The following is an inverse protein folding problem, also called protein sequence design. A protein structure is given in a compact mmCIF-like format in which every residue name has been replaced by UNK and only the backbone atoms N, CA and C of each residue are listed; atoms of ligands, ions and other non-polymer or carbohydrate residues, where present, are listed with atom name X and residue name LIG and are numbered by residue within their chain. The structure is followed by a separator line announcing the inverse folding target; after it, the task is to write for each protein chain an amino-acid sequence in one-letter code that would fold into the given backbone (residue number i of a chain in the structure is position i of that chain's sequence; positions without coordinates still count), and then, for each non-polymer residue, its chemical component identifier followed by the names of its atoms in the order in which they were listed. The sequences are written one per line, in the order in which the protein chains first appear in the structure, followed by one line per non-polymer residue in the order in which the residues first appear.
data_IF_255876156397
#
_entry.id   IF_255876156397
#
_cell.length_a   1.000
_cell.length_b   1.000
_cell.length_c   1.000
_cell.angle_alpha   90.00
_cell.angle_beta   90.00
_cell.angle_gamma   90.00
#
_symmetry.space_group_name_H-M   'P 1'
#
loop_
_entity.id
_entity.type
_entity.pdbx_description
1 polymer ?
#
# COMPACT_ATOMS: atom_id res chain seq x y z
N UNK A 1 11.93 7.86 37.77
CA UNK A 1 12.70 6.47 38.69
C UNK A 1 12.26 5.47 37.43
N UNK A 2 11.65 4.89 36.61
CA UNK A 2 12.00 3.51 35.57
C UNK A 2 13.59 3.98 34.84
N UNK A 3 13.91 4.91 34.44
CA UNK A 3 14.91 5.18 33.36
C UNK A 3 16.47 4.68 34.66
N UNK A 4 16.22 5.76 35.64
CA UNK A 4 17.46 5.71 36.62
C UNK A 4 17.47 4.41 36.89
N UNK A 5 16.28 3.49 37.55
CA UNK A 5 16.41 1.76 37.67
C UNK A 5 16.89 1.03 36.82
N UNK A 6 16.61 1.28 35.53
CA UNK A 6 17.27 0.36 34.63
C UNK A 6 18.53 1.04 33.96
N UNK A 7 19.22 2.21 34.29
CA UNK A 7 20.43 2.65 34.27
C UNK A 7 21.45 1.89 35.37
N UNK A 8 20.56 2.51 36.65
CA UNK A 8 21.25 1.58 38.11
C UNK A 8 21.96 -0.05 38.09
N UNK A 9 21.09 -0.93 36.79
CA UNK A 9 21.04 -2.09 36.90
C UNK A 9 21.94 -2.47 35.70
N UNK A 10 21.26 -1.70 34.36
CA UNK A 10 22.77 -1.75 33.72
C UNK A 10 24.29 -1.64 33.51
N UNK A 11 24.42 -0.21 33.78
CA UNK A 11 25.55 0.46 33.64
C UNK A 11 25.22 1.61 33.18
N UNK A 12 26.36 3.06 33.30
CA UNK A 12 26.20 4.31 32.73
C UNK A 12 26.38 4.27 31.60
N UNK A 13 27.08 3.14 30.77
CA UNK A 13 27.54 3.39 29.40
C UNK A 13 26.96 2.31 28.44
N UNK A 14 25.57 1.50 28.87
CA UNK A 14 24.59 1.02 28.31
C UNK A 14 23.64 1.80 28.02
N UNK A 15 22.88 1.48 26.94
CA UNK A 15 22.48 3.14 26.02
C UNK A 15 21.21 2.64 26.14
N UNK A 16 20.08 3.34 26.80
CA UNK A 16 18.81 3.74 27.05
C UNK A 16 18.57 4.78 26.84
N UNK A 17 16.90 4.37 26.23
CA UNK A 17 16.07 5.48 25.53
C UNK A 17 15.11 4.87 25.73
N UNK A 18 13.72 6.20 25.76
CA UNK A 18 12.29 5.81 25.61
C UNK A 18 12.13 6.28 24.93
N UNK A 19 10.36 5.95 24.34
CA UNK A 19 9.57 6.29 23.80
C UNK A 19 8.54 7.06 24.32
N UNK A 20 8.12 8.04 24.02
CA UNK A 20 7.41 9.11 24.42
C UNK A 20 6.51 9.72 23.62
N UNK A 21 5.02 9.68 24.13
CA UNK A 21 3.99 10.46 23.25
C UNK A 21 3.89 11.39 23.11
N UNK A 22 4.17 12.60 22.60
CA UNK A 22 4.86 14.02 22.73
C UNK A 22 3.26 14.91 22.65
N UNK A 23 2.12 14.19 22.00
CA UNK A 23 0.95 14.50 22.09
C UNK A 23 -0.27 13.41 21.98
N UNK A 24 -1.40 13.76 22.92
CA UNK A 24 -2.28 12.76 22.44
C UNK A 24 -3.54 13.56 21.74
N UNK A 25 -3.80 12.66 20.97
CA UNK A 25 -5.24 13.62 19.81
C UNK A 25 -6.21 13.32 20.30
N UNK A 26 -7.42 13.88 20.25
CA UNK A 26 -8.36 14.12 20.82
C UNK A 26 -8.92 13.38 21.93
N UNK A 27 -7.95 13.08 23.06
CA UNK A 27 -8.40 12.59 24.29
C UNK A 27 -8.58 13.88 25.30
N UNK A 28 -9.96 13.96 25.64
CA UNK A 28 -10.04 14.63 26.68
C UNK A 28 -9.17 14.90 27.79
N UNK A 29 -8.37 16.00 28.24
CA UNK A 29 -7.30 15.72 29.23
C UNK A 29 -6.30 15.35 28.78
N UNK A 30 -5.83 14.84 27.53
CA UNK A 30 -4.91 14.21 26.95
C UNK A 30 -3.59 14.88 26.75
N UNK A 31 -2.68 14.13 26.96
CA UNK A 31 -0.94 14.97 27.11
C UNK A 31 -0.90 16.17 25.94
N UNK A 32 -0.51 17.51 26.03
CA UNK A 32 -0.20 18.20 25.20
C UNK A 32 0.96 18.36 24.76
N UNK A 33 1.40 18.91 23.52
CA UNK A 33 2.90 19.12 23.15
C UNK A 33 3.74 19.79 24.66
N UNK A 34 3.63 20.41 25.53
CA UNK A 34 4.36 21.17 25.97
C UNK A 34 4.46 20.48 27.14
N UNK A 35 3.42 19.43 27.78
CA UNK A 35 3.68 18.41 28.60
C UNK A 35 4.53 17.31 28.08
N UNK A 36 4.13 16.82 27.06
CA UNK A 36 5.53 15.58 26.17
C UNK A 36 6.82 16.32 25.95
N UNK A 37 7.17 17.82 25.76
CA UNK A 37 8.54 18.41 26.01
C UNK A 37 8.86 18.31 27.41
N UNK A 38 8.52 18.45 28.54
CA UNK A 38 8.26 18.60 30.18
C UNK A 38 8.63 17.22 29.94
N UNK A 39 8.07 16.27 29.54
CA UNK A 39 8.60 14.67 29.74
C UNK A 39 9.92 14.17 29.22
N UNK A 40 10.13 14.56 28.32
CA UNK A 40 11.29 14.51 27.43
C UNK A 40 12.39 15.10 28.24
N UNK A 41 12.12 16.60 28.88
CA UNK A 41 13.68 17.05 29.82
C UNK A 41 13.73 16.38 30.92
N UNK A 42 12.49 15.80 31.23
CA UNK A 42 12.56 14.80 32.67
C UNK A 42 13.24 13.49 32.66
N UNK A 43 13.12 13.15 31.04
CA UNK A 43 13.68 11.49 30.96
C UNK A 43 15.08 11.74 30.55
N UNK A 44 15.51 13.22 29.89
CA UNK A 44 17.01 13.38 29.89
C UNK A 44 17.61 13.41 31.62
N UNK A 45 16.70 14.53 32.12
CA UNK A 45 17.42 14.51 33.49
C UNK A 45 17.66 13.12 34.39
N UNK A 46 17.05 12.16 33.76
CA UNK A 46 17.04 10.82 34.79
C UNK A 46 17.96 9.77 33.96
N UNK A 47 18.66 10.19 33.20
CA UNK A 47 19.73 9.39 32.23
C UNK A 47 19.57 9.00 30.75
N UNK A 48 18.14 9.04 30.17
CA UNK A 48 17.93 8.78 28.84
C UNK A 48 19.14 9.52 27.96
N UNK A 49 19.50 8.14 27.15
CA UNK A 49 20.34 8.67 25.97
C UNK A 49 19.39 8.97 24.64
N UNK A 50 18.34 9.19 24.67
CA UNK A 50 17.74 9.24 23.14
C UNK A 50 16.23 9.46 23.82
N UNK A 51 15.59 9.78 23.01
CA UNK A 51 14.32 10.00 23.42
C UNK A 51 13.78 9.64 21.98
N UNK A 52 12.49 8.45 21.50
CA UNK A 52 11.90 8.41 20.60
C UNK A 52 10.83 8.49 20.76
N UNK A 53 10.01 9.29 19.74
CA UNK A 53 8.83 10.69 19.55
C UNK A 53 7.86 10.01 19.07
N UNK A 54 7.11 9.50 19.82
CA UNK A 54 5.35 9.14 18.74
C UNK A 54 4.04 10.29 19.00
N UNK A 55 3.14 10.10 18.73
CA UNK A 55 1.78 10.45 19.62
C UNK A 55 0.58 9.59 19.06
N UNK A 56 0.11 9.25 20.36
CA UNK A 56 -1.64 8.90 20.44
C UNK A 56 -2.57 8.95 19.93
N UNK A 57 -3.42 8.18 19.85
CA UNK A 57 -4.43 9.01 19.71
C UNK A 57 -5.86 7.48 20.08
N UNK A 58 -6.53 7.60 20.75
CA UNK A 58 -7.78 6.68 21.10
C UNK A 58 -8.36 5.82 20.55
N UNK A 59 -7.84 4.43 20.01
CA UNK A 59 -8.41 3.52 18.78
C UNK A 59 -10.00 3.13 19.06
N UNK A 60 -10.47 3.54 20.41
CA UNK A 60 -11.92 2.88 21.00
C UNK A 60 -12.76 4.33 20.07
N UNK A 61 -11.94 5.50 20.32
CA UNK A 61 -13.20 6.32 19.10
C UNK A 61 -13.19 6.60 18.06
N UNK A 62 -12.65 5.46 17.09
CA UNK A 62 -12.34 5.42 15.51
C UNK A 62 -11.77 6.29 15.07
N UNK A 63 -12.61 7.84 14.98
CA UNK A 63 -12.35 8.80 14.62
C UNK A 63 -11.29 9.65 15.12
N UNK A 64 -10.75 9.28 16.25
CA UNK A 64 -9.60 10.17 17.21
C UNK A 64 -8.21 9.19 16.43
N UNK A 65 -9.04 8.17 15.95
CA UNK A 65 -7.38 7.40 15.65
C UNK A 65 -7.40 7.53 14.04
N UNK A 66 -8.28 7.59 13.52
CA UNK A 66 -8.21 8.40 12.08
C UNK A 66 -7.38 9.95 11.88
N UNK A 67 -7.73 10.74 12.97
CA UNK A 67 -7.14 11.67 12.66
C UNK A 67 -5.57 11.94 13.33
N UNK A 68 -5.58 10.69 13.92
CA UNK A 68 -3.87 10.86 14.06
C UNK A 68 -2.54 10.93 12.86
N UNK A 69 -2.02 11.63 12.88
CA UNK A 69 -0.77 12.18 11.68
C UNK A 69 -0.05 10.21 11.26
N UNK A 70 -0.24 9.79 12.04
CA UNK A 70 0.17 8.03 11.60
C UNK A 70 -0.54 7.55 10.30
N UNK A 71 -1.65 7.68 10.41
CA UNK A 71 -2.96 7.14 9.14
C UNK A 71 -2.84 8.26 8.24
N UNK A 72 -2.96 9.33 7.97
CA UNK A 72 -3.67 10.40 7.13
C UNK A 72 -2.41 10.87 6.40
N UNK A 73 -0.98 11.41 6.92
CA UNK A 73 -0.01 12.07 6.41
C UNK A 73 1.14 11.32 6.30
N UNK A 74 1.89 11.55 5.09
CA UNK A 74 3.37 11.48 5.43
C UNK A 74 4.19 11.98 6.72
N UNK A 75 5.46 11.80 7.44
CA UNK A 75 6.22 12.58 8.23
C UNK A 75 5.14 13.09 9.44
N UNK A 76 3.76 12.82 9.42
CA UNK A 76 2.99 13.21 10.62
C UNK A 76 3.80 13.80 12.21
N UNK A 77 4.55 13.17 12.64
CA UNK A 77 4.93 13.09 13.81
C UNK A 77 6.49 13.93 13.65
N UNK A 78 7.01 14.43 12.50
CA UNK A 78 7.97 15.02 12.16
C UNK A 78 7.91 16.45 12.92
N UNK A 79 7.22 17.27 13.10
CA UNK A 79 6.78 18.50 13.63
C UNK A 79 6.81 18.50 15.15
N UNK A 80 6.35 16.91 15.89
CA UNK A 80 6.35 16.74 17.14
C UNK A 80 7.79 16.45 17.81
N UNK A 81 8.62 15.74 16.81
CA UNK A 81 10.04 15.40 16.71
C UNK A 81 10.97 16.18 17.47
N UNK A 82 10.72 17.53 15.91
CA UNK A 82 11.52 19.03 16.41
C UNK A 82 11.19 19.85 17.19
N UNK A 83 9.87 19.32 17.87
CA UNK A 83 9.24 20.33 18.73
C UNK A 83 10.37 19.81 19.98
N UNK A 84 10.50 18.45 20.49
CA UNK A 84 11.10 17.73 21.59
C UNK A 84 12.72 18.00 21.60
N UNK A 85 13.34 17.99 20.30
CA UNK A 85 14.51 18.53 19.92
C UNK A 85 15.03 19.65 19.71
N UNK A 86 14.06 20.75 19.91
CA UNK A 86 14.39 22.27 20.36
C UNK A 86 14.43 22.14 22.23
N UNK A 87 14.10 21.10 22.63
CA UNK A 87 14.41 21.18 24.33
C UNK A 87 15.00 20.16 25.00
N UNK A 88 15.57 19.42 23.96
CA UNK A 88 16.75 18.50 24.74
C UNK A 88 17.83 18.45 23.91
N UNK A 89 19.21 18.02 24.80
CA UNK A 89 20.37 17.65 24.37
C UNK A 89 20.90 15.93 23.66
N UNK A 90 20.14 15.40 23.82
CA UNK A 90 20.35 13.89 23.78
C UNK A 90 19.44 14.15 22.52
N UNK A 91 20.28 12.87 21.98
CA UNK A 91 19.42 12.65 20.15
C UNK A 91 17.65 12.26 19.94
N UNK A 92 17.60 12.53 19.01
CA UNK A 92 15.78 12.31 19.22
C UNK A 92 15.72 11.58 17.93
N UNK A 93 14.57 10.33 17.98
CA UNK A 93 14.00 9.32 16.90
C UNK A 93 12.60 10.03 16.52
N UNK A 94 12.64 10.27 15.12
CA UNK A 94 11.77 10.25 14.60
C UNK A 94 11.03 9.32 13.70
N UNK A 95 9.41 9.40 14.14
CA UNK A 95 8.90 8.13 13.50
C UNK A 95 7.53 8.44 12.62
N UNK A 96 7.04 7.80 12.06
CA UNK A 96 5.56 8.22 11.52
C UNK A 96 5.70 8.64 9.67
N UNK A 97 5.44 7.64 8.66
CA UNK A 97 5.07 7.19 7.76
C UNK A 97 6.12 8.28 6.86
N UNK A 98 7.65 8.01 7.31
CA UNK A 98 8.33 8.88 6.79
C UNK A 98 9.25 7.80 5.61
N UNK A 99 8.98 8.05 4.54
CA UNK A 99 10.20 7.47 2.85
C UNK A 99 11.60 8.14 3.06
N UNK A 100 12.24 7.30 2.57
CA UNK A 100 13.92 7.46 3.03
C UNK A 100 14.58 8.84 1.76
N UNK A 101 13.89 9.33 1.43
CA UNK A 101 13.96 10.68 0.39
C UNK A 101 13.96 11.85 1.80
N UNK A 102 12.50 11.50 2.26
CA UNK A 102 11.69 12.42 3.37
C UNK A 102 12.72 12.01 4.60
N UNK A 103 13.00 11.09 4.85
CA UNK A 103 14.50 10.81 6.00
C UNK A 103 15.40 11.63 5.92
N UNK A 104 16.32 11.61 4.35
CA UNK A 104 17.07 12.64 4.45
C UNK A 104 16.92 13.93 4.98
N UNK A 105 15.99 14.30 4.10
CA UNK A 105 15.50 16.12 4.48
C UNK A 105 15.28 16.18 5.64
N UNK A 106 15.01 15.34 6.44
CA UNK A 106 14.56 15.73 7.74
C UNK A 106 15.75 15.73 8.64
N UNK A 107 16.35 14.99 8.52
CA UNK A 107 17.86 14.65 9.28
C UNK A 107 19.18 15.64 8.70
N UNK A 108 19.35 16.29 7.41
CA UNK A 108 19.51 17.64 7.09
C UNK A 108 19.36 18.71 7.37
N UNK A 109 17.84 18.88 7.44
CA UNK A 109 17.10 19.88 8.26
C UNK A 109 17.16 19.81 9.60
N UNK A 110 17.97 19.08 10.40
CA UNK A 110 18.46 19.43 11.92
C UNK A 110 16.68 19.14 12.33
N UNK A 111 15.48 18.25 12.34
CA UNK A 111 14.53 18.02 12.96
C UNK A 111 14.69 16.83 13.75
N UNK A 112 15.58 16.00 13.47
CA UNK A 112 15.44 14.76 14.25
C UNK A 112 16.98 14.27 13.90
N UNK A 113 17.64 13.29 14.66
CA UNK A 113 18.61 12.92 14.60
C UNK A 113 19.24 11.47 14.02
N UNK A 114 18.09 10.68 13.99
CA UNK A 114 17.54 9.28 14.35
C UNK A 114 16.30 9.17 13.10
N UNK A 115 16.37 8.60 12.03
CA UNK A 115 14.39 8.03 11.65
C UNK A 115 14.18 6.62 12.27
N UNK A 116 13.00 6.27 12.64
CA UNK A 116 12.80 5.45 12.70
C UNK A 116 11.48 4.52 11.69
N UNK A 117 11.95 3.41 11.26
CA UNK A 117 11.04 2.72 10.08
C UNK A 117 10.37 1.32 10.65
N UNK A 118 8.97 1.19 10.88
CA UNK A 118 8.57 0.18 11.58
C UNK A 118 8.12 -0.59 9.80
N UNK A 119 6.75 -0.17 9.37
CA UNK A 119 6.35 -1.15 8.83
C UNK A 119 7.18 -0.95 7.39
N UNK A 120 8.06 -0.47 6.67
CA UNK A 120 9.06 -0.47 5.76
C UNK A 120 9.83 -1.61 6.08
N UNK A 121 10.49 -1.66 7.11
CA UNK A 121 11.00 -2.71 7.69
C UNK A 121 10.15 -4.70 7.28
N UNK A 122 9.11 -4.13 7.64
CA UNK A 122 8.36 -5.27 7.48
C UNK A 122 7.82 -5.76 6.02
N UNK A 123 7.82 -4.61 5.03
CA UNK A 123 8.09 -4.85 3.81
C UNK A 123 9.00 -5.49 3.21
N UNK A 124 9.83 -4.85 3.82
CA UNK A 124 11.64 -4.66 3.55
C UNK A 124 12.51 -4.87 4.18
N UNK A 125 13.24 -6.28 4.36
CA UNK A 125 13.97 -6.08 6.03
C UNK A 125 15.30 -5.64 5.51
N UNK A 126 15.58 -5.86 4.32
CA UNK A 126 17.17 -5.70 3.73
C UNK A 126 17.09 -3.76 3.46
N UNK A 127 16.10 -2.62 3.26
CA UNK A 127 16.21 -1.88 3.12
C UNK A 127 16.93 -0.71 3.88
N UNK A 128 17.80 -0.73 4.90
CA UNK A 128 18.94 -0.13 5.45
C UNK A 128 19.98 -0.72 4.76
N UNK A 129 20.29 -1.75 4.09
CA UNK A 129 21.69 -2.34 3.17
C UNK A 129 21.18 -2.05 2.29
N UNK A 130 20.13 -2.08 1.18
CA UNK A 130 20.13 -1.30 -0.29
C UNK A 130 20.09 -0.12 -0.01
N UNK A 131 20.00 0.82 1.03
CA UNK A 131 20.36 3.03 0.52
C UNK A 131 21.51 2.38 1.04
N UNK A 132 22.27 1.66 1.93
CA UNK A 132 23.57 2.15 2.24
C UNK A 132 24.55 1.94 0.99
N UNK A 133 24.08 0.44 0.25
CA UNK A 133 24.39 0.38 -1.03
C UNK A 133 24.11 1.21 -2.23
N UNK A 134 23.24 2.54 -2.27
CA UNK A 134 22.61 3.06 -3.40
C UNK A 134 21.89 2.55 -4.39
N UNK A 135 20.66 1.31 -3.80
CA UNK A 135 19.77 0.94 -4.86
C UNK A 135 18.75 1.30 -3.99
N UNK A 136 18.12 1.97 -3.70
CA UNK A 136 16.62 2.47 -3.35
C UNK A 136 15.70 1.98 -4.35
N UNK A 137 16.05 1.62 -5.41
CA UNK A 137 14.95 1.30 -6.61
C UNK A 137 14.24 -0.07 -6.07
N UNK A 138 15.57 -1.27 -5.75
CA UNK A 138 15.14 -2.34 -5.67
C UNK A 138 14.84 -2.76 -3.96
N UNK A 139 14.09 -1.22 -3.19
CA UNK A 139 13.22 -1.55 -1.70
C UNK A 139 11.79 -1.68 -2.03
N UNK A 140 11.57 -2.99 -1.19
CA UNK A 140 10.06 -3.26 -1.79
C UNK A 140 9.70 -2.24 -1.14
N UNK A 141 8.39 -1.67 -1.55
CA UNK A 141 7.74 -0.15 -1.02
C UNK A 141 6.69 -1.08 -0.19
N UNK A 142 6.28 -0.53 0.67
CA UNK A 142 5.51 -0.61 1.48
C UNK A 142 4.01 0.36 1.48
N UNK A 143 3.15 -0.11 1.10
CA UNK A 143 2.30 0.46 0.62
C UNK A 143 0.71 0.94 1.49
N UNK A 144 0.96 0.44 2.52
CA UNK A 144 -0.01 1.56 3.95
C UNK A 144 -1.06 0.60 3.70
N UNK A 145 -1.61 -0.56 3.41
CA UNK A 145 -2.78 -0.81 3.73
C UNK A 145 -3.20 -1.31 4.54
N UNK A 146 -2.24 -1.37 5.59
CA UNK A 146 -2.41 -1.48 7.32
C UNK A 146 -2.91 -2.73 7.47
N UNK A 147 -2.64 -3.77 6.51
CA UNK A 147 -2.78 -5.06 6.96
C UNK A 147 -1.97 -5.71 8.48
N UNK A 148 -0.96 -5.33 8.55
CA UNK A 148 -0.21 -5.83 9.44
C UNK A 148 -0.71 -4.93 11.02
N UNK A 149 -1.06 -3.57 10.59
CA UNK A 149 -1.51 -3.22 11.81
C UNK A 149 -2.77 -3.93 12.43
N UNK A 150 -3.95 -3.96 11.39
CA UNK A 150 -5.08 -4.61 11.79
C UNK A 150 -5.00 -5.96 12.46
N UNK A 151 -3.64 -6.73 12.10
CA UNK A 151 -3.56 -8.08 12.90
C UNK A 151 -3.33 -8.11 14.39
N UNK A 152 -2.25 -6.59 14.47
CA UNK A 152 -2.40 -6.52 15.79
C UNK A 152 -3.69 -6.18 16.46
N UNK A 153 -4.29 -5.79 15.97
CA UNK A 153 -5.97 -4.59 16.87
C UNK A 153 -6.76 -6.44 16.78
N UNK A 154 -6.56 -7.40 16.28
CA UNK A 154 -7.35 -8.31 16.20
C UNK A 154 -6.13 -9.75 17.03
N UNK A 155 -4.94 -9.32 17.44
CA UNK A 155 -4.56 -10.29 17.95
C UNK A 155 -3.77 -11.18 17.53
N UNK A 156 -3.43 -11.39 15.89
CA UNK A 156 -3.13 -12.59 15.01
C UNK A 156 -1.85 -12.43 14.60
N UNK A 157 -1.19 -13.30 14.38
CA UNK A 157 0.22 -13.19 13.72
C UNK A 157 -0.07 -12.15 12.70
N UNK A 158 1.45 -11.29 12.63
CA UNK A 158 1.58 -10.57 11.83
C UNK A 158 2.08 -10.92 10.27
N UNK A 159 1.55 -10.04 9.39
CA UNK A 159 1.83 -10.62 7.79
C UNK A 159 1.99 -9.29 7.56
N UNK A 160 2.60 -9.29 6.36
CA UNK A 160 2.64 -7.91 5.15
C UNK A 160 1.98 -8.51 3.76
N UNK A 161 1.11 -7.50 3.90
CA UNK A 161 0.65 -8.05 2.08
C UNK A 161 1.36 -8.18 1.11
N UNK A 162 2.28 -7.46 0.66
CA UNK A 162 3.74 -7.39 0.01
C UNK A 162 4.76 -7.86 0.22
N UNK A 163 5.14 -8.30 1.28
CA UNK A 163 6.51 -9.10 1.94
C UNK A 163 5.96 -10.62 2.15
N UNK A 164 5.41 -11.57 1.26
CA UNK A 164 4.62 -13.39 2.03
C UNK A 164 6.13 -13.34 2.99
N UNK A 165 7.13 -13.51 3.17
CA UNK A 165 7.60 -13.84 4.16
C UNK A 165 7.16 -13.55 5.38
N UNK A 166 6.92 -12.12 5.72
CA UNK A 166 6.85 -11.31 7.12
C UNK A 166 6.32 -12.44 8.00
N UNK A 167 6.41 -12.43 9.41
CA UNK A 167 6.34 -13.21 10.53
C UNK A 167 6.52 -14.45 10.15
N UNK A 168 7.11 -15.06 9.13
CA UNK A 168 7.26 -16.57 8.65
C UNK A 168 8.74 -16.26 8.26
N UNK A 169 9.80 -15.78 8.02
CA UNK A 169 10.95 -15.61 7.74
C UNK A 169 11.57 -16.99 7.66
N UNK A 170 11.21 -17.81 8.55
CA UNK A 170 12.32 -19.05 8.87
C UNK A 170 11.81 -20.18 7.97
N UNK A 171 10.29 -19.91 8.13
CA UNK A 171 9.90 -20.86 7.14
C UNK A 171 9.97 -20.74 5.35
N UNK A 172 9.91 -19.42 5.32
CA UNK A 172 9.81 -19.04 3.57
C UNK A 172 11.35 -18.16 3.51
N UNK A 173 12.49 -18.75 3.82
CA UNK A 173 13.73 -18.89 3.30
C UNK A 173 13.89 -19.28 1.83
N UNK A 174 14.49 -18.09 0.95
CA UNK A 174 14.78 -18.18 -0.51
C UNK A 174 15.97 -19.32 -0.61
N UNK A 175 16.02 -20.72 -0.76
CA UNK A 175 17.08 -21.23 -0.73
C UNK A 175 16.85 -21.43 -2.50
N UNK A 176 18.31 -21.75 -3.20
CA UNK A 176 18.73 -22.27 -4.45
C UNK A 176 17.54 -24.09 -4.34
N UNK A 177 17.35 -24.29 -4.83
CA UNK A 177 16.83 -25.31 -5.86
C UNK A 177 18.00 -26.34 -6.03
N UNK A 178 17.51 -27.90 -5.16
CA UNK A 178 18.28 -28.49 -5.35
C UNK A 178 18.73 -29.32 -6.42
N UNK A 179 17.39 -29.64 -7.42
CA UNK A 179 17.01 -29.84 -8.97
C UNK A 179 16.44 -28.67 -9.96
N UNK A 180 16.99 -27.98 -10.41
CA UNK A 180 16.31 -26.46 -11.32
C UNK A 180 15.71 -27.29 -12.48
N UNK A 181 14.25 -26.58 -12.29
CA UNK A 181 12.97 -27.19 -13.01
C UNK A 181 12.55 -25.77 -14.51
N UNK A 182 12.23 -26.65 -15.32
CA UNK A 182 12.06 -25.67 -16.11
C UNK A 182 9.74 -25.22 -15.56
N UNK A 183 9.62 -23.61 -14.86
CA UNK A 183 8.56 -23.36 -14.68
C UNK A 183 7.87 -22.23 -15.52
N UNK A 184 6.73 -22.78 -15.87
CA UNK A 184 5.83 -21.82 -16.66
C UNK A 184 4.72 -21.21 -15.72
N UNK A 185 4.80 -19.90 -15.61
CA UNK A 185 4.08 -19.32 -15.00
C UNK A 185 3.31 -18.09 -15.81
N UNK A 186 1.23 -18.67 -15.29
CA UNK A 186 0.87 -18.28 -16.13
C UNK A 186 -0.12 -16.88 -15.69
N UNK A 187 0.12 -15.53 -15.79
CA UNK A 187 -0.72 -14.20 -15.73
C UNK A 187 0.72 -13.30 -15.10
N UNK A 188 0.50 -12.77 -15.49
CA UNK A 188 1.54 -11.30 -15.44
C UNK A 188 1.00 -10.32 -13.87
N UNK A 189 0.34 -10.70 -13.03
CA UNK A 189 -0.42 -9.92 -11.64
C UNK A 189 0.58 -10.32 -10.60
N UNK A 190 0.31 -9.53 -9.38
CA UNK A 190 1.44 -9.48 -8.55
C UNK A 190 1.46 -10.98 -8.06
N UNK A 191 0.87 -11.95 -8.04
CA UNK A 191 1.30 -13.36 -7.46
C UNK A 191 1.97 -13.68 -8.29
N UNK A 192 1.68 -14.04 -10.21
CA UNK A 192 2.54 -14.48 -10.86
C UNK A 192 3.83 -13.89 -11.03
N UNK A 193 3.98 -12.29 -10.64
CA UNK A 193 5.23 -11.45 -10.88
C UNK A 193 6.41 -12.34 -9.48
N UNK A 194 5.68 -12.31 -8.37
CA UNK A 194 6.11 -12.81 -7.41
C UNK A 194 6.73 -14.44 -7.33
N UNK A 195 5.37 -15.54 -8.13
CA UNK A 195 5.99 -16.70 -8.21
C UNK A 195 7.65 -16.76 -9.12
N UNK A 196 7.13 -15.96 -10.36
CA UNK A 196 8.69 -16.21 -11.13
C UNK A 196 9.61 -15.36 -10.55
N UNK A 197 9.45 -14.27 -9.75
CA UNK A 197 10.76 -13.68 -8.95
C UNK A 197 11.27 -14.56 -8.12
N UNK A 198 10.38 -15.20 -7.29
CA UNK A 198 10.91 -16.74 -6.15
C UNK A 198 11.19 -17.78 -6.96
N UNK A 199 10.94 -17.87 -8.32
CA UNK A 199 11.68 -19.23 -8.72
C UNK A 199 12.69 -19.24 -9.34
N UNK A 200 13.15 -18.24 -10.01
CA UNK A 200 13.87 -17.21 -10.68
C UNK A 200 15.11 -17.20 -9.55
N UNK A 201 14.83 -16.60 -8.65
CA UNK A 201 16.26 -16.17 -7.34
C UNK A 201 16.82 -18.31 -6.97
N UNK A 202 15.85 -18.84 -6.78
CA UNK A 202 15.65 -20.67 -6.37
C UNK A 202 16.60 -20.85 -7.73
N UNK A 203 16.49 -20.40 -9.20
CA UNK A 203 17.87 -21.08 -10.13
C UNK A 203 16.82 -22.28 -10.94
N UNK A 204 15.50 -21.57 -11.13
CA UNK A 204 14.25 -22.57 -11.45
C UNK A 204 14.90 -21.96 -13.27
N UNK A 205 14.73 -22.55 -14.54
CA UNK A 205 13.73 -21.88 -15.64
C UNK A 205 12.69 -21.06 -15.93
N UNK A 206 12.69 -19.74 -15.86
CA UNK A 206 11.32 -19.81 -15.31
C UNK A 206 10.73 -18.84 -17.12
N UNK A 207 9.85 -18.98 -17.48
CA UNK A 207 8.79 -18.49 -18.56
C UNK A 207 7.60 -17.70 -17.58
N UNK A 208 7.55 -16.19 -17.99
CA UNK A 208 6.40 -15.67 -17.33
C UNK A 208 5.61 -15.11 -18.73
N UNK A 209 4.15 -15.92 -18.51
CA UNK A 209 3.08 -15.22 -19.66
C UNK A 209 2.33 -14.37 -19.20
N UNK A 210 2.00 -13.38 -20.59
CA UNK A 210 0.58 -12.63 -20.10
C UNK A 210 0.34 -11.98 -21.11
N UNK A 211 -1.31 -12.59 -20.77
CA UNK A 211 -2.17 -12.11 -22.31
C UNK A 211 -2.27 -10.51 -22.52
N UNK A 212 -1.78 -9.81 -21.64
CA UNK A 212 -1.76 -8.02 -21.87
C UNK A 212 -0.82 -7.73 -21.97
N UNK A 213 -0.67 -6.83 -23.21
CA UNK A 213 0.94 -6.11 -23.26
C UNK A 213 1.61 -5.61 -22.37
N UNK A 214 1.10 -5.60 -20.89
CA UNK A 214 1.97 -5.29 -19.42
C UNK A 214 1.63 -6.19 -18.69
N UNK A 215 2.50 -6.00 -17.34
CA UNK A 215 2.20 -6.60 -16.52
C UNK A 215 1.01 -5.99 -15.32
N UNK A 216 1.46 -6.08 -14.34
CA UNK A 216 0.51 -5.80 -12.87
C UNK A 216 -0.68 -6.01 -12.72
N UNK A 217 -1.67 -6.83 -13.93
CA UNK A 217 -2.75 -7.06 -13.63
C UNK A 217 -3.94 -6.37 -13.04
N UNK A 218 -4.67 -7.28 -12.42
CA UNK A 218 -5.64 -5.83 -11.64
C UNK A 218 -4.91 -4.67 -10.54
N UNK A 219 -3.87 -4.81 -9.83
CA UNK A 219 -3.14 -3.69 -9.40
C UNK A 219 -2.59 -2.75 -10.25
N UNK A 220 -2.55 -2.97 -11.41
CA UNK A 220 -2.69 -1.79 -12.36
C UNK A 220 -3.92 -0.72 -12.18
N UNK A 221 -5.48 -1.55 -12.06
CA UNK A 221 -6.32 -0.55 -12.26
C UNK A 221 -6.58 -0.11 -10.58
N UNK A 222 -6.21 -0.92 -9.30
CA UNK A 222 -6.43 -0.43 -8.49
C UNK A 222 -5.08 0.70 -8.22
N UNK A 223 -4.29 0.89 -8.39
CA UNK A 223 -3.34 2.06 -8.42
C UNK A 223 -3.88 3.09 -9.00
N UNK A 224 -4.79 3.08 -9.76
CA UNK A 224 -5.85 4.34 -10.05
C UNK A 224 -6.65 4.95 -8.77
N UNK A 225 -7.11 3.84 -7.90
CA UNK A 225 -7.82 4.39 -7.02
C UNK A 225 -7.30 4.54 -5.75
N UNK A 226 -5.81 3.94 -5.49
CA UNK A 226 -5.25 3.96 -4.43
C UNK A 226 -4.14 3.92 -4.66
N UNK A 227 -3.05 5.43 -5.04
CA UNK A 227 -1.46 5.36 -5.68
C UNK A 227 -0.52 4.55 -5.01
N UNK A 228 -0.61 3.76 -3.96
CA UNK A 228 0.73 3.23 -2.80
C UNK A 228 0.67 2.18 -4.53
N UNK A 229 -0.10 1.47 -4.27
CA UNK A 229 -0.41 0.40 -5.48
C UNK A 229 0.81 0.42 -6.64
N UNK A 230 1.03 1.59 -7.24
CA UNK A 230 1.34 1.85 -8.53
C UNK A 230 3.05 1.61 -8.46
N UNK A 231 3.85 2.05 -6.91
CA UNK A 231 4.76 1.66 -6.21
C UNK A 231 4.97 -0.08 -6.32
N UNK A 232 4.24 -0.57 -5.89
CA UNK A 232 4.13 -2.34 -6.03
C UNK A 232 4.62 -2.79 -7.22
N UNK A 233 3.36 -2.39 -8.40
CA UNK A 233 3.09 -2.68 -9.61
C UNK A 233 4.90 -2.31 -10.10
N UNK A 234 5.59 -1.22 -9.86
CA UNK A 234 7.06 -0.67 -10.66
C UNK A 234 7.95 -1.53 -9.95
N UNK A 235 8.24 -1.87 -8.62
CA UNK A 235 8.64 -2.54 -7.80
C UNK A 235 8.59 -3.90 -8.60
N UNK A 236 7.73 -4.51 -8.27
CA UNK A 236 7.64 -6.29 -9.20
C UNK A 236 8.02 -6.21 -11.03
N UNK A 237 7.30 -5.62 -11.48
CA UNK A 237 8.12 -5.61 -12.81
C UNK A 237 9.82 -5.41 -13.19
N UNK A 238 9.96 -4.49 -12.31
CA UNK A 238 11.63 -4.24 -12.03
C UNK A 238 12.43 -5.52 -11.95
N UNK A 239 11.66 -6.23 -10.36
CA UNK A 239 11.98 -7.57 -10.40
C UNK A 239 12.24 -8.56 -11.40
N UNK A 240 10.94 -8.74 -12.07
CA UNK A 240 10.81 -9.43 -13.36
C UNK A 240 11.84 -9.35 -14.64
N UNK A 241 12.21 -7.99 -14.55
CA UNK A 241 12.89 -7.42 -15.96
C UNK A 241 14.49 -7.66 -15.49
N UNK A 242 14.88 -7.79 -14.24
CA UNK A 242 15.89 -7.93 -13.51
C UNK A 242 16.65 -9.14 -13.48
N UNK A 243 15.53 -10.07 -13.38
CA UNK A 243 16.28 -11.89 -13.15
C UNK A 243 15.91 -12.43 -14.45
N UNK A 244 16.82 -13.58 -14.72
CA UNK A 244 16.81 -14.39 -15.93
C UNK A 244 15.50 -15.10 -15.78
N UNK A 245 14.26 -13.59 -16.28
CA UNK A 245 12.89 -14.76 -16.33
C UNK A 245 12.90 -14.65 -18.47
N UNK A 246 11.71 -15.00 -18.88
CA UNK A 246 11.45 -15.51 -20.35
C UNK A 246 10.26 -14.94 -20.02
N UNK A 247 10.11 -13.31 -20.24
CA UNK A 247 8.94 -12.66 -20.16
C UNK A 247 8.17 -12.55 -21.63
N UNK A 248 6.92 -12.96 -21.79
CA UNK A 248 6.04 -12.85 -22.88
C UNK A 248 5.25 -12.33 -22.63
N UNK A 249 4.70 -11.10 -22.91
CA UNK A 249 3.43 -10.44 -23.10
C UNK A 249 2.75 -10.63 -24.14
N UNK A 250 1.52 -10.27 -24.19
CA UNK A 250 0.60 -10.40 -25.46
C UNK A 250 0.35 -12.12 -25.93
N UNK A 251 0.98 -12.81 -24.49
CA UNK A 251 0.98 -14.32 -24.95
C UNK A 251 -0.30 -14.99 -24.08
N UNK A 252 -1.58 -15.61 -24.36
CA UNK A 252 -2.57 -15.87 -23.80
C UNK A 252 -2.19 -17.22 -23.82
N UNK A 253 -1.84 -18.13 -22.61
CA UNK A 253 -1.23 -19.61 -22.52
C UNK A 253 -2.67 -20.29 -22.63
N UNK A 254 -2.88 -21.82 -23.65
CA UNK A 254 -4.07 -22.66 -23.86
C UNK A 254 -3.64 -23.46 -23.07
N UNK A 255 -3.93 -24.68 -23.73
CA UNK A 255 -3.77 -26.07 -22.96
C UNK A 255 -2.63 -26.83 -24.10
N UNK A 256 -3.07 -26.21 -25.17
CA UNK A 256 -2.15 -26.58 -26.42
C UNK A 256 -0.35 -26.22 -26.37
N UNK A 257 -0.68 -24.27 -25.93
CA UNK A 257 0.77 -23.95 -25.50
C UNK A 257 1.50 -24.80 -24.03
N UNK A 258 0.60 -25.10 -23.37
CA UNK A 258 1.15 -26.22 -22.07
C UNK A 258 2.06 -27.47 -22.79
N UNK A 259 1.53 -27.97 -23.55
CA UNK A 259 1.75 -29.23 -24.10
C UNK A 259 2.71 -28.86 -24.87
N UNK A 260 2.68 -28.16 -25.86
CA UNK A 260 3.59 -27.58 -26.61
C UNK A 260 5.41 -27.14 -26.07
N UNK A 261 4.94 -26.23 -24.81
CA UNK A 261 6.52 -26.09 -23.75
C UNK A 261 6.60 -27.18 -23.31
N UNK A 262 5.89 -28.07 -22.70
CA UNK A 262 6.35 -29.33 -21.87
C UNK A 262 7.42 -28.55 -20.78
N UNK A 263 6.51 -27.47 -19.79
CA UNK A 263 7.12 -27.76 -18.48
C UNK A 263 6.87 -28.57 -17.67
N UNK A 264 8.25 -28.69 -16.46
CA UNK A 264 8.17 -29.45 -15.39
C UNK A 264 7.34 -28.82 -14.56
N UNK A 265 6.59 -27.67 -14.30
CA UNK A 265 5.65 -26.91 -13.46
C UNK A 265 5.12 -25.98 -13.86
N UNK A 266 3.73 -26.01 -14.01
CA UNK A 266 2.98 -24.64 -14.13
C UNK A 266 2.07 -24.18 -12.98
N UNK A 267 2.68 -23.00 -12.84
CA UNK A 267 1.84 -21.90 -11.61
C UNK A 267 0.69 -21.21 -12.36
N UNK A 268 -0.97 -21.30 -11.87
CA UNK A 268 -1.32 -20.55 -12.99
C UNK A 268 -1.78 -19.15 -11.96
N UNK A 269 -2.05 -18.68 -12.47
CA UNK A 269 -1.89 -17.04 -11.39
C UNK A 269 -2.59 -16.36 -12.31
N UNK A 270 -3.75 -16.55 -12.73
CA UNK A 270 -4.54 -15.43 -13.84
C UNK A 270 -5.62 -14.79 -13.13
N UNK A 271 -5.57 -14.82 -11.50
CA UNK A 271 -6.31 -13.80 -11.12
C UNK A 271 -7.86 -14.50 -10.42
N UNK A 272 -8.66 -13.77 -10.09
CA UNK A 272 -10.05 -14.03 -9.75
C UNK A 272 -11.09 -13.51 -10.88
N UNK A 273 -12.13 -14.80 -11.33
CA UNK A 273 -13.28 -13.99 -12.29
C UNK A 273 -13.85 -13.12 -11.26
N UNK A 274 -14.56 -12.33 -12.13
CA UNK A 274 -15.98 -11.55 -11.45
C UNK A 274 -16.91 -12.14 -12.18
N UNK A 275 -17.90 -13.44 -10.63
CA UNK A 275 -18.97 -13.11 -11.32
C UNK A 275 -20.33 -12.35 -11.56
N UNK A 276 -21.24 -12.84 -12.38
CA UNK A 276 -22.46 -11.96 -13.02
C UNK A 276 -22.73 -11.56 -11.71
N UNK A 277 -23.34 -9.64 -11.77
CA UNK A 277 -23.88 -9.43 -10.41
C UNK A 277 -24.93 -9.94 -9.99
N UNK A 278 -26.14 -11.00 -11.03
CA UNK A 278 -27.46 -11.22 -11.25
C UNK A 278 -28.30 -9.71 -10.35
N UNK A 279 -28.06 -8.43 -10.69
CA UNK A 279 -28.90 -7.43 -10.07
C UNK A 279 -29.87 -7.07 -11.40
N UNK A 280 -31.00 -7.02 -11.13
CA UNK A 280 -32.01 -6.66 -12.77
C UNK A 280 -31.76 -5.08 -13.27
N UNK A 281 -31.22 -5.48 -14.76
CA UNK A 281 -30.80 -3.99 -15.00
C UNK A 281 -29.42 -3.53 -15.63
N UNK A 282 -28.65 -4.92 -14.59
CA UNK A 282 -27.21 -4.82 -14.97
C UNK A 282 -26.59 -4.64 -16.30
N UNK A 283 -27.37 -4.86 -17.24
CA UNK A 283 -27.33 -4.64 -18.77
C UNK A 283 -27.60 -3.38 -19.39
N UNK A 284 -28.28 -2.56 -18.49
CA UNK A 284 -28.35 -1.35 -18.59
C UNK A 284 -27.31 0.20 -19.26
N UNK A 285 -27.16 0.70 -20.16
CA UNK A 285 -25.80 1.17 -20.30
C UNK A 285 -25.17 2.51 -19.25
N UNK A 286 -26.22 2.74 -18.26
CA UNK A 286 -25.70 3.92 -17.16
C UNK A 286 -25.01 2.59 -15.48
N UNK A 287 -25.13 1.15 -16.01
CA UNK A 287 -24.98 0.05 -15.04
C UNK A 287 -23.48 -0.13 -14.94
N UNK A 288 -22.49 0.14 -14.67
CA UNK A 288 -21.14 -0.14 -14.90
C UNK A 288 -20.69 -1.71 -13.72
N UNK A 289 -20.09 -2.71 -14.18
CA UNK A 289 -19.78 -3.84 -13.80
C UNK A 289 -18.41 -3.00 -13.54
N UNK A 290 -17.41 -3.94 -11.66
CA UNK A 290 -16.22 -3.61 -11.77
C UNK A 290 -15.37 -3.93 -13.17
N UNK A 291 -15.60 -5.23 -13.84
CA UNK A 291 -15.38 -5.06 -15.18
C UNK A 291 -14.75 -3.97 -15.93
N UNK A 292 -16.29 -3.85 -16.16
CA UNK A 292 -16.64 -2.52 -17.46
C UNK A 292 -15.96 -1.18 -16.73
N UNK A 293 -15.81 -0.68 -15.52
CA UNK A 293 -15.06 0.39 -14.93
C UNK A 293 -14.01 -0.26 -15.26
N UNK A 294 -12.83 -0.90 -15.25
CA UNK A 294 -11.96 -0.99 -15.60
C UNK A 294 -11.61 -1.07 -16.92
N UNK A 295 -12.18 -1.63 -17.61
CA UNK A 295 -12.14 -1.73 -19.54
C UNK A 295 -12.00 -0.20 -19.55
N UNK A 296 -13.27 0.29 -19.38
CA UNK A 296 -13.46 1.89 -20.02
C UNK A 296 -11.71 2.60 -18.90
N UNK A 297 -11.27 3.00 -18.00
CA UNK A 297 -10.08 3.51 -17.34
C UNK A 297 -9.14 2.61 -17.39
N UNK A 298 -9.02 2.24 -17.95
CA UNK A 298 -7.50 1.09 -18.82
C UNK A 298 -7.37 0.99 -19.99
N UNK A 299 -8.82 1.53 -20.98
CA UNK A 299 -8.81 1.25 -22.41
C UNK A 299 -8.56 0.05 -22.81
N UNK A 300 -8.97 -1.35 -21.82
CA UNK A 300 -8.49 -2.79 -22.03
C UNK A 300 -9.81 -3.09 -23.10
N UNK A 301 -10.96 -3.52 -23.09
CA UNK A 301 -11.74 -3.47 -24.16
C UNK A 301 -12.74 -2.54 -24.79
N UNK A 302 -12.45 -2.15 -25.74
CA UNK A 302 -13.12 -1.21 -26.89
C UNK A 302 -15.04 -1.26 -26.83
N UNK A 303 -15.15 -2.75 -26.88
CA UNK A 303 -16.39 -2.69 -27.07
C UNK A 303 -17.25 -2.44 -25.77
N UNK A 304 -16.99 -2.49 -24.48
CA UNK A 304 -17.43 -1.90 -23.63
C UNK A 304 -17.78 -0.47 -23.34
N UNK A 305 -16.37 0.68 -24.06
CA UNK A 305 -16.88 1.79 -24.89
C UNK A 305 -18.06 2.07 -25.33
N UNK A 306 -18.45 0.69 -26.52
CA UNK A 306 -19.37 0.73 -27.73
C UNK A 306 -20.52 0.70 -26.39
N UNK A 307 -20.67 -0.11 -25.86
CA UNK A 307 -22.28 -0.08 -24.93
C UNK A 307 -22.44 0.78 -24.05
N UNK A 308 -21.51 0.83 -23.62
CA UNK A 308 -21.90 1.61 -22.21
C UNK A 308 -21.88 3.02 -22.09
N UNK A 309 -20.68 4.24 -23.40
CA UNK A 309 -20.52 5.36 -23.29
C UNK A 309 -22.11 5.96 -24.59
N UNK A 310 -21.69 7.36 -24.43
CA UNK A 310 -22.36 8.41 -25.56
C UNK A 310 -21.30 8.57 -26.47
N UNK A 311 -21.38 8.60 -28.36
CA UNK A 311 -20.81 8.95 -29.09
C UNK A 311 -19.70 9.85 -28.76
N UNK A 312 -19.91 11.12 -27.57
CA UNK A 312 -19.01 12.06 -27.28
C UNK A 312 -18.32 11.54 -26.49
N UNK A 313 -18.49 10.67 -24.97
CA UNK A 313 -17.81 10.33 -24.84
C UNK A 313 -17.04 9.20 -25.18
N UNK A 314 -17.35 8.45 -25.73
CA UNK A 314 -16.45 7.40 -26.46
C UNK A 314 -15.16 8.37 -27.81
N UNK A 315 -15.41 9.32 -28.11
CA UNK A 315 -14.83 10.25 -28.45
C UNK A 315 -13.33 10.70 -27.87
N UNK A 316 -13.88 11.14 -26.87
CA UNK A 316 -12.94 11.86 -25.05
C UNK A 316 -11.76 10.38 -24.53
N UNK A 317 -12.88 9.26 -24.40
CA UNK A 317 -11.61 8.30 -24.53
C UNK A 317 -10.96 7.65 -25.21
N UNK A 318 -11.37 7.72 -26.63
CA UNK A 318 -10.19 7.12 -27.73
C UNK A 318 -9.18 8.48 -28.13
N UNK A 319 -9.35 9.59 -27.61
CA UNK A 319 -8.68 10.62 -28.24
C UNK A 319 -7.53 10.16 -26.63
N UNK A 320 -8.17 9.62 -25.53
CA UNK A 320 -7.11 9.41 -23.80
C UNK A 320 -6.05 7.89 -24.24
N UNK A 321 -6.81 7.45 -25.32
CA UNK A 321 -6.06 6.34 -25.56
C UNK A 321 -4.63 6.31 -26.73
N UNK A 322 -5.09 7.31 -27.99
CA UNK A 322 -4.05 7.88 -28.61
C UNK A 322 -3.05 8.36 -27.99
N UNK A 323 -3.15 9.16 -27.18
CA UNK A 323 -2.16 9.76 -26.19
C UNK A 323 -1.59 8.96 -25.61
N UNK A 324 -1.96 7.84 -25.39
CA UNK A 324 -1.00 7.15 -24.49
C UNK A 324 -1.48 6.91 -22.81
N UNK A 325 -2.64 8.08 -22.06
CA UNK A 325 -2.80 8.11 -21.21
C UNK A 325 -3.43 6.57 -20.35
N UNK A 326 -3.70 5.91 -20.52
CA UNK A 326 -3.91 4.60 -20.22
C UNK A 326 -2.50 3.80 -19.88
N UNK A 327 -1.46 4.35 -20.44
CA UNK A 327 0.14 3.85 -20.75
C UNK A 327 0.53 4.10 -19.10
N UNK A 328 -0.01 5.34 -18.70
CA UNK A 328 0.75 6.04 -17.71
C UNK A 328 -0.24 6.37 -16.45
N UNK A 329 -0.19 5.66 -15.40
CA UNK A 329 -1.40 5.40 -14.05
C UNK A 329 -1.38 6.95 -13.72
N UNK A 330 -0.33 7.63 -13.29
CA UNK A 330 -0.34 8.98 -12.64
C UNK A 330 -0.96 10.08 -13.56
N UNK A 331 -0.83 9.55 -15.06
CA UNK A 331 -1.34 11.05 -15.82
C UNK A 331 -2.73 10.65 -15.86
N UNK A 332 -3.34 9.06 -16.35
CA UNK A 332 -4.58 9.01 -15.63
C UNK A 332 -5.65 9.57 -14.58
N UNK A 333 -4.78 8.90 -13.63
CA UNK A 333 -5.18 9.39 -12.35
C UNK A 333 -5.53 10.96 -11.97
N UNK A 334 -4.34 11.64 -13.06
CA UNK A 334 -4.84 13.49 -13.11
C UNK A 334 -5.89 13.92 -13.94
N UNK A 335 -6.07 12.93 -14.80
CA UNK A 335 -7.00 13.28 -16.19
C UNK A 335 -8.49 12.56 -15.47
N UNK A 336 -9.24 11.56 -14.46
CA UNK A 336 -10.12 11.34 -13.65
C UNK A 336 -10.40 12.25 -13.43
N UNK A 337 -9.73 13.56 -12.21
CA UNK A 337 -10.23 14.64 -11.57
C UNK A 337 -10.56 15.34 -12.00
N UNK A 338 -9.98 16.11 -13.86
CA UNK A 338 -11.04 16.71 -14.34
C UNK A 338 -11.87 16.54 -14.92
N UNK A 339 -11.91 14.79 -15.62
CA UNK A 339 -13.31 14.88 -16.92
C UNK A 339 -12.81 12.91 -16.37
N UNK A 340 -13.68 12.17 -16.39
CA UNK A 340 -14.33 10.59 -16.57
C UNK A 340 -15.78 10.52 -16.72
N UNK A 341 -15.93 9.51 -17.47
CA UNK A 341 -17.21 8.66 -17.99
C UNK A 341 -18.08 8.42 -17.53
N UNK A 342 -18.04 9.17 -15.77
CA UNK A 342 -19.34 8.90 -15.06
C UNK A 342 -20.56 10.03 -14.45
N UNK A 343 -21.53 9.51 -14.01
CA UNK A 343 -22.62 10.97 -13.70
C UNK A 343 -21.78 11.71 -12.63
N UNK A 344 -22.56 12.60 -12.23
CA UNK A 344 -22.26 13.51 -10.95
C UNK A 344 -23.03 13.01 -10.07
N UNK A 345 -24.33 11.81 -9.98
CA UNK A 345 -24.44 11.08 -8.91
C UNK A 345 -24.71 9.87 -9.37
N UNK A 346 -23.97 8.70 -7.99
CA UNK A 346 -23.21 7.10 -8.32
C UNK A 346 -24.11 7.15 -7.10
N UNK A 347 -24.40 5.40 -7.47
CA UNK A 347 -24.85 4.38 -6.52
C UNK A 347 -23.90 3.73 -6.83
N UNK A 348 -23.28 3.31 -5.75
CA UNK A 348 -22.16 1.93 -5.62
C UNK A 348 -22.79 0.98 -4.81
N UNK A 349 -22.88 -0.02 -5.32
CA UNK A 349 -23.78 -1.97 -4.68
C UNK A 349 -23.02 -2.36 -4.09
N UNK A 350 -22.95 -2.63 -3.32
CA UNK A 350 -21.45 -3.04 -2.89
C UNK A 350 -20.57 -2.79 -1.64
N UNK A 351 -20.65 -2.46 -0.26
CA UNK A 351 -20.01 -1.48 0.58
C UNK A 351 -19.06 -2.18 1.36
N UNK A 352 -18.04 -3.56 0.43
CA UNK A 352 -16.80 -4.07 1.07
C UNK A 352 -15.43 -3.31 0.60
N UNK A 353 -14.70 -3.79 0.49
CA UNK A 353 -12.95 -2.61 0.48
C UNK A 353 -13.59 -2.09 -0.71
N UNK A 354 -13.61 -2.79 -2.04
CA UNK A 354 -13.57 -2.18 -3.41
C UNK A 354 -14.30 -1.31 -3.58
N UNK A 355 -15.96 -1.83 -2.88
CA UNK A 355 -16.82 -0.32 -2.72
C UNK A 355 -16.51 0.63 -2.04
N UNK A 356 -15.90 0.58 -0.95
CA UNK A 356 -15.77 1.70 -0.17
C UNK A 356 -14.63 2.68 -1.08
N UNK A 357 -13.71 1.65 -1.37
CA UNK A 357 -12.45 2.59 -2.11
C UNK A 357 -12.91 3.32 -3.12
N UNK A 358 -13.91 2.42 -4.27
CA UNK A 358 -14.72 3.25 -5.29
C UNK A 358 -15.03 4.43 -4.72
N UNK A 359 -15.76 4.56 -3.49
CA UNK A 359 -16.73 5.60 -3.33
C UNK A 359 -16.02 6.76 -3.08
N UNK A 360 -14.88 6.33 -2.45
CA UNK A 360 -13.57 7.59 -1.88
C UNK A 360 -13.25 8.01 -3.07
N UNK A 361 -12.82 7.04 -3.79
CA UNK A 361 -12.05 8.18 -5.11
C UNK A 361 -13.36 8.52 -5.84
N UNK A 362 -13.99 8.36 -5.93
CA UNK A 362 -15.06 9.16 -6.77
C UNK A 362 -15.66 10.95 -6.16
N UNK A 363 -15.88 10.79 -4.50
CA UNK A 363 -15.69 11.36 -3.86
C UNK A 363 -14.88 12.43 -4.01
N UNK A 364 -13.85 12.62 -3.86
CA UNK A 364 -12.22 13.18 -4.47
C UNK A 364 -12.59 13.70 -5.70
N UNK A 365 -13.21 13.02 -6.43
CA UNK A 365 -13.23 13.97 -8.18
C UNK A 365 -14.99 14.52 -8.06
N UNK A 366 -15.61 14.91 -7.19
CA UNK A 366 -16.42 15.70 -6.99
C UNK A 366 -17.99 14.91 -7.18
N UNK A 367 -18.18 13.61 -7.41
CA UNK A 367 -19.07 12.94 -7.59
C UNK A 367 -20.01 12.88 -5.74
N UNK A 368 -21.35 12.57 -5.86
CA UNK A 368 -22.09 12.40 -5.02
C UNK A 368 -22.24 10.64 -5.21
N UNK A 369 -21.88 10.20 -4.03
CA UNK A 369 -21.98 9.00 -3.85
C UNK A 369 -22.66 8.24 -3.06
N UNK A 370 -23.81 7.46 -3.26
CA UNK A 370 -24.53 6.64 -2.29
C UNK A 370 -24.08 4.99 -2.50
N UNK A 371 -23.71 4.54 -1.23
CA UNK A 371 -23.10 3.15 -1.24
C UNK A 371 -24.27 2.63 -0.16
N UNK A 372 -24.60 1.44 -1.55
CA UNK A 372 -25.76 0.16 -0.67
C UNK A 372 -24.97 -0.91 -0.44
N UNK A 373 -25.59 -1.29 0.37
CA UNK A 373 -24.78 -2.67 1.37
C UNK A 373 -25.91 -3.19 2.27
N UNK A 374 -25.45 -4.76 1.37
CA UNK A 374 -26.95 -6.14 2.20
C UNK A 374 -26.38 -5.85 3.65
N UNK A 375 -25.23 -5.89 4.27
CA UNK A 375 -24.61 -5.88 5.41
C UNK A 375 -25.11 -4.56 5.92
N UNK A 376 -24.75 -4.84 7.74
CA UNK A 376 -24.96 -3.76 8.60
C UNK A 376 -23.67 -3.02 8.28
N UNK A 377 -22.28 -3.14 8.03
CA UNK A 377 -21.30 -2.74 8.17
C UNK A 377 -20.26 -2.69 6.63
N UNK A 378 -20.27 -1.52 6.36
CA UNK A 378 -19.42 -1.16 5.41
C UNK A 378 -17.49 -1.60 5.29
N UNK A 379 -17.08 -2.02 4.72
CA UNK A 379 -15.56 -2.40 4.41
C UNK A 379 -14.97 -3.05 5.59
N UNK A 380 -15.95 -4.09 5.54
CA UNK A 380 -15.49 -5.65 6.52
C UNK A 380 -14.66 -6.12 6.61
N UNK A 381 -13.70 -6.09 5.02
CA UNK A 381 -12.73 -6.76 4.67
C UNK A 381 -11.72 -5.29 4.95
N UNK A 382 -11.48 -4.72 5.43
CA UNK A 382 -10.54 -3.52 5.07
C UNK A 382 -9.79 -3.64 6.78
N UNK A 383 -8.55 -3.58 6.52
CA UNK A 383 -7.74 -3.29 7.79
C UNK A 383 -8.02 -2.17 8.60
N UNK A 384 -8.67 -2.36 10.23
CA UNK A 384 -9.14 -1.39 10.48
C UNK A 384 -8.82 -0.22 10.98
N UNK A 385 -7.67 0.23 10.90
CA UNK A 385 -7.16 1.66 10.91
C UNK A 385 -7.36 2.27 9.62
N UNK A 386 -7.16 1.33 8.27
CA UNK A 386 -7.80 1.93 6.95
C UNK A 386 -9.23 2.04 6.97
N UNK A 387 -9.97 0.90 7.36
CA UNK A 387 -11.58 1.47 7.55
C UNK A 387 -12.03 2.73 7.71
N UNK A 388 -11.38 2.66 9.58
CA UNK A 388 -11.99 3.85 9.86
C UNK A 388 -11.50 5.43 9.31
N UNK A 389 -10.64 5.54 8.83
CA UNK A 389 -9.90 5.94 7.76
C UNK A 389 -11.54 6.56 6.56
N UNK A 390 -11.26 5.54 5.80
CA UNK A 390 -12.31 5.65 4.39
C UNK A 390 -13.96 5.84 5.20
N UNK A 391 -14.27 5.69 6.16
CA UNK A 391 -15.14 5.94 6.66
C UNK A 391 -15.71 7.00 7.21
N UNK A 392 -14.69 7.79 7.84
CA UNK A 392 -14.56 9.09 8.31
C UNK A 392 -14.19 10.09 6.94
N UNK A 393 -13.91 9.85 6.24
CA UNK A 393 -13.44 10.82 5.32
C UNK A 393 -14.60 10.86 4.35
N UNK A 394 -16.13 9.20 4.31
CA UNK A 394 -16.73 9.33 3.45
C UNK A 394 -18.40 9.81 4.42
N UNK A 395 -17.74 10.78 5.78
CA UNK A 395 -18.60 11.32 6.32
C UNK A 395 -18.94 12.66 6.63
N UNK A 396 -17.45 13.17 5.89
CA UNK A 396 -17.40 14.50 6.22
C UNK A 396 -17.74 15.28 4.53
N UNK A 397 -18.30 14.13 3.92
CA UNK A 397 -18.28 14.57 2.10
C UNK A 397 -19.51 15.06 1.86
#
# INVERSE_FOLDING_TARGET
EVIRAVKGRVGAEFPVWCRLDAKEFRTENGITIEEGRRAAELAEAAGADAIHVSAYADPTCGVAFTDAPLVHQACGYVPLAEGIKKRVGVPVIAVGRIEPEEAEAVLMAGKADFIAMGRKLLADPELPRKLGEGRPEEVRPCIYCYTCVGKIFLNQRNCCAVNPPTGREAEFEIEPAETPRSVLVVGGGPAGMEAARVAALRGHRVTLCEKSERLGGTLVFSSLVYEANGKLVEYLERQVRQLPIDLRLGQEVTSRFVQDQKPDVVLVAVGAGHGDSAIPGEDRPQVLAGGDLRALLTGSDKRVAEEKLSPHQRAIVGVGGLLGVADHISRARALTRRWMPIGKRVAVIGGGLVGVELAEFLCERGRQVSVLEEGRTLGVEMALPRRWRALHGLSLI
#
